data_IF_394692199344
#
_entry.id   IF_394692199344
#
_cell.length_a   1.000
_cell.length_b   1.000
_cell.length_c   1.000
_cell.angle_alpha   90.00
_cell.angle_beta   90.00
_cell.angle_gamma   90.00
#
_symmetry.space_group_name_H-M   'P 1'
#
loop_
_entity.id
_entity.type
_entity.pdbx_description
1 polymer ?
#
# COMPACT_ATOMS: atom_id res chain seq x y z
N UNK A 1 -7.82 6.89 0.29
CA UNK A 1 -9.50 7.51 0.23
C UNK A 1 -9.14 9.30 0.60
N UNK A 2 -8.45 9.77 1.43
CA UNK A 2 -8.32 10.85 2.26
C UNK A 2 -7.88 11.82 1.35
N UNK A 3 -6.76 11.26 0.46
CA UNK A 3 -6.53 11.93 -0.82
C UNK A 3 -7.16 12.51 -1.56
N UNK A 4 -8.32 11.57 -1.96
CA UNK A 4 -9.04 11.62 -2.90
C UNK A 4 -10.10 12.33 -2.89
N UNK A 5 -11.00 12.15 -1.50
CA UNK A 5 -11.61 13.49 -0.96
C UNK A 5 -11.00 14.90 -0.95
N UNK A 6 -9.67 14.90 -0.76
CA UNK A 6 -9.37 16.56 -0.90
C UNK A 6 -9.20 17.29 -2.25
N UNK A 7 -9.69 15.76 -3.64
CA UNK A 7 -9.65 16.90 -4.64
C UNK A 7 -11.08 16.80 -4.67
N UNK A 8 -12.05 15.86 -3.94
CA UNK A 8 -13.58 16.65 -4.16
C UNK A 8 -13.67 18.21 -3.39
N UNK A 9 -12.92 18.46 -2.27
CA UNK A 9 -13.26 19.51 -1.63
C UNK A 9 -12.22 20.51 -2.59
N UNK A 10 -11.58 20.52 -3.25
CA UNK A 10 -10.78 21.35 -3.53
C UNK A 10 -11.76 21.67 -4.97
N UNK A 11 -12.41 21.10 -5.63
CA UNK A 11 -13.06 21.43 -6.99
C UNK A 11 -14.88 21.53 -6.25
N UNK A 12 -15.17 21.41 -5.22
CA UNK A 12 -16.62 21.51 -5.22
C UNK A 12 -17.07 21.90 -3.56
N UNK A 13 -16.31 22.61 -2.47
CA UNK A 13 -16.50 23.04 -1.86
C UNK A 13 -17.40 21.94 -0.74
N UNK A 14 -16.96 20.56 -0.80
CA UNK A 14 -17.51 19.60 -0.77
C UNK A 14 -16.82 18.90 0.40
N UNK A 15 -16.97 19.53 1.87
CA UNK A 15 -16.25 18.93 3.03
C UNK A 15 -15.42 17.77 3.09
N UNK A 16 -14.37 17.31 3.34
CA UNK A 16 -13.59 16.41 3.36
C UNK A 16 -13.98 15.05 3.95
N UNK A 17 -14.72 15.33 4.69
CA UNK A 17 -15.62 13.41 5.32
C UNK A 17 -16.94 13.36 4.57
N UNK A 18 -17.88 14.47 4.00
CA UNK A 18 -18.20 14.22 2.70
C UNK A 18 -18.37 13.38 1.83
N UNK A 19 -16.79 13.63 1.13
CA UNK A 19 -16.31 12.77 0.02
C UNK A 19 -15.83 11.46 0.30
N UNK A 20 -15.16 11.39 1.44
CA UNK A 20 -15.15 9.72 2.20
C UNK A 20 -16.05 9.12 1.45
N UNK A 21 -17.20 9.48 2.31
CA UNK A 21 -18.51 8.80 2.80
C UNK A 21 -19.06 8.26 0.76
N UNK A 22 -18.90 9.50 0.17
CA UNK A 22 -18.99 9.20 -1.45
C UNK A 22 -18.77 8.22 -2.10
N UNK A 23 -17.19 8.16 -1.98
CA UNK A 23 -16.42 7.26 -2.55
C UNK A 23 -16.47 6.01 -1.88
N UNK A 24 -17.21 5.72 -0.41
CA UNK A 24 -17.14 4.31 0.72
C UNK A 24 -18.68 3.64 -0.25
N UNK A 25 -19.51 4.50 -0.66
CA UNK A 25 -21.04 4.13 -0.96
C UNK A 25 -20.64 3.44 -2.73
N UNK A 26 -20.22 4.34 -3.27
CA UNK A 26 -19.55 3.92 -4.76
C UNK A 26 -18.63 2.30 -4.47
N UNK A 27 -17.68 2.77 -3.63
CA UNK A 27 -16.91 1.29 -3.66
C UNK A 27 -17.54 -0.02 -3.55
N UNK A 28 -18.59 0.58 -1.88
CA UNK A 28 -19.39 -1.06 -1.50
C UNK A 28 -20.45 -0.78 -2.43
N UNK A 29 -20.83 -0.19 -3.44
CA UNK A 29 -21.69 -0.31 -4.49
C UNK A 29 -21.12 -1.89 -5.64
N UNK A 30 -20.58 -1.00 -5.92
CA UNK A 30 -19.85 -2.29 -7.08
C UNK A 30 -18.93 -3.33 -6.22
N UNK A 31 -18.43 -3.55 -5.45
CA UNK A 31 -17.79 -4.37 -4.26
C UNK A 31 -18.90 -5.79 -4.15
N UNK A 32 -20.20 -4.89 -3.90
CA UNK A 32 -21.44 -6.05 -3.66
C UNK A 32 -21.94 -6.91 -4.56
N UNK A 33 -21.53 -6.32 -6.06
CA UNK A 33 -21.83 -7.28 -7.37
C UNK A 33 -20.72 -7.87 -7.39
N UNK A 34 -19.65 -8.44 -6.84
CA UNK A 34 -18.73 -9.52 -7.01
C UNK A 34 -17.80 -9.26 -8.25
N UNK A 35 -16.58 -9.95 -8.28
CA UNK A 35 -15.46 -10.19 -9.02
C UNK A 35 -15.90 -9.44 -10.22
N UNK A 36 -16.59 -9.94 -11.34
CA UNK A 36 -16.95 -9.73 -12.81
C UNK A 36 -17.20 -8.31 -13.01
N UNK A 37 -17.74 -7.74 -11.59
CA UNK A 37 -18.30 -6.02 -12.12
C UNK A 37 -17.03 -5.44 -11.64
N UNK A 38 -16.46 -5.70 -10.49
CA UNK A 38 -15.26 -4.96 -10.03
C UNK A 38 -14.00 -5.44 -11.01
N UNK A 39 -13.87 -6.52 -11.71
CA UNK A 39 -12.95 -6.62 -12.77
C UNK A 39 -13.22 -6.19 -14.17
N UNK A 40 -14.55 -5.90 -14.20
CA UNK A 40 -14.77 -5.10 -15.63
C UNK A 40 -14.48 -3.13 -15.03
N UNK A 41 -14.87 -2.41 -13.89
CA UNK A 41 -14.20 -1.72 -13.34
C UNK A 41 -13.27 -1.70 -13.80
N UNK A 42 -11.61 -2.05 -13.26
CA UNK A 42 -10.78 -2.49 -12.87
C UNK A 42 -10.41 -1.75 -14.56
N UNK A 43 -10.36 -3.05 -15.07
CA UNK A 43 -10.22 -2.83 -16.58
C UNK A 43 -10.56 -1.55 -17.42
N UNK A 44 -11.35 -1.02 -17.19
CA UNK A 44 -11.60 0.31 -18.28
C UNK A 44 -11.16 1.55 -17.01
N UNK A 45 -11.20 1.50 -15.51
CA UNK A 45 -10.55 2.81 -14.96
C UNK A 45 -9.40 3.30 -14.85
N UNK A 46 -8.06 2.08 -15.58
CA UNK A 46 -6.91 2.62 -15.65
C UNK A 46 -6.61 4.01 -16.83
N UNK A 47 -7.08 3.52 -17.88
CA UNK A 47 -7.21 3.79 -19.31
C UNK A 47 -7.42 5.59 -18.92
N UNK A 48 -8.66 6.25 -18.30
CA UNK A 48 -8.89 7.82 -17.83
C UNK A 48 -7.92 8.04 -17.07
N UNK A 49 -7.56 7.57 -15.88
CA UNK A 49 -6.51 7.57 -15.07
C UNK A 49 -5.08 8.03 -15.48
N UNK A 50 -4.59 7.02 -16.15
CA UNK A 50 -3.81 7.17 -17.02
C UNK A 50 -3.27 8.70 -18.00
N UNK A 51 -4.13 8.87 -18.57
CA UNK A 51 -4.21 9.57 -19.68
C UNK A 51 -4.35 10.97 -18.85
N UNK A 52 -4.64 11.21 -17.74
CA UNK A 52 -4.77 12.60 -16.93
C UNK A 52 -3.47 12.58 -16.26
N UNK A 53 -2.99 11.46 -15.90
CA UNK A 53 -1.51 11.33 -15.29
C UNK A 53 -0.59 12.22 -16.48
N UNK A 54 -0.73 12.03 -17.73
CA UNK A 54 0.24 12.27 -18.38
C UNK A 54 0.05 13.59 -19.22
N UNK A 55 -1.32 14.22 -19.07
CA UNK A 55 -2.18 15.51 -19.08
C UNK A 55 -0.94 16.17 -18.33
N UNK A 56 -1.31 15.69 -16.62
CA UNK A 56 -0.55 16.42 -15.45
C UNK A 56 1.33 16.32 -15.52
N UNK A 57 1.78 15.35 -16.48
CA UNK A 57 3.01 15.66 -16.50
C UNK A 57 3.06 16.24 -17.84
N UNK A 58 2.56 16.72 -18.47
CA UNK A 58 2.90 17.59 -19.76
C UNK A 58 2.64 19.20 -19.31
N UNK A 59 1.28 19.16 -18.42
CA UNK A 59 1.20 20.48 -17.83
C UNK A 59 2.62 20.78 -17.21
N UNK A 60 2.85 20.56 -16.40
CA UNK A 60 4.28 20.07 -15.05
C UNK A 60 5.36 20.54 -16.29
N UNK A 61 5.92 19.51 -16.68
CA UNK A 61 6.69 19.87 -17.86
C UNK A 61 6.99 21.22 -18.28
N UNK A 62 5.56 21.27 -19.41
CA UNK A 62 5.91 22.80 -19.67
C UNK A 62 5.77 23.91 -18.71
N UNK A 63 5.33 23.72 -18.09
CA UNK A 63 5.36 25.02 -16.72
C UNK A 63 6.79 25.62 -16.61
N UNK A 64 7.71 24.84 -16.04
CA UNK A 64 9.16 24.87 -15.74
C UNK A 64 9.27 24.51 -14.33
N UNK A 65 8.45 24.81 -13.87
CA UNK A 65 8.52 24.87 -12.19
C UNK A 65 8.75 23.66 -11.33
N UNK A 66 9.81 22.42 -12.13
CA UNK A 66 10.20 21.91 -11.45
C UNK A 66 11.40 22.50 -10.51
N UNK A 67 11.84 22.16 -9.19
CA UNK A 67 13.29 22.20 -8.76
C UNK A 67 13.87 21.20 -8.11
N UNK A 68 14.94 21.54 -8.55
CA UNK A 68 15.95 20.74 -7.99
C UNK A 68 16.68 20.78 -6.94
N UNK A 69 16.11 20.21 -5.76
CA UNK A 69 16.60 20.55 -4.15
C UNK A 69 17.98 19.55 -4.29
N UNK A 70 18.98 20.24 -4.22
CA UNK A 70 20.44 19.35 -3.83
C UNK A 70 20.54 18.37 -2.32
N UNK A 71 20.97 17.15 -2.88
CA UNK A 71 21.39 16.37 -1.77
C UNK A 71 21.90 17.16 -0.72
N UNK A 72 21.03 16.65 0.45
CA UNK A 72 22.37 17.39 1.39
C UNK A 72 22.93 16.12 2.04
N UNK A 73 24.06 15.78 2.96
CA UNK A 73 24.52 14.85 3.39
C UNK A 73 24.68 14.80 4.35
N UNK A 74 24.97 13.73 5.27
CA UNK A 74 25.10 13.23 6.81
C UNK A 74 24.28 12.22 7.17
N UNK A 75 23.71 12.47 8.14
CA UNK A 75 23.14 10.92 9.23
C UNK A 75 21.54 11.55 8.98
N UNK A 76 21.09 12.81 8.80
CA UNK A 76 19.85 13.49 8.59
C UNK A 76 19.51 12.86 7.41
N UNK A 77 19.79 13.10 6.53
CA UNK A 77 19.37 12.60 4.89
C UNK A 77 19.59 11.04 4.56
N UNK A 78 20.61 10.58 5.23
CA UNK A 78 20.51 9.00 5.72
C UNK A 78 19.33 8.59 6.00
N UNK A 79 18.66 9.08 7.28
CA UNK A 79 17.73 8.99 8.01
C UNK A 79 16.36 9.06 6.84
N UNK A 80 16.20 10.02 6.32
CA UNK A 80 15.39 10.42 5.57
C UNK A 80 14.85 9.42 4.39
N UNK A 81 16.13 9.05 4.17
CA UNK A 81 15.85 8.02 2.68
C UNK A 81 15.71 6.82 2.88
N UNK A 82 16.12 6.18 4.69
CA UNK A 82 15.29 4.95 4.80
C UNK A 82 14.19 5.03 5.32
N UNK A 83 13.64 6.17 6.16
CA UNK A 83 12.41 6.31 6.35
C UNK A 83 11.43 6.41 5.13
N UNK A 84 11.99 7.32 4.12
CA UNK A 84 11.44 7.30 2.68
C UNK A 84 11.08 6.00 2.21
N UNK A 85 12.11 5.09 2.06
CA UNK A 85 12.08 3.85 1.88
C UNK A 85 10.86 2.65 2.19
N UNK A 86 11.10 2.54 3.89
CA UNK A 86 10.03 2.40 4.70
C UNK A 86 8.86 2.50 3.96
N UNK A 87 8.34 3.53 4.03
CA UNK A 87 6.79 3.90 3.14
C UNK A 87 6.69 3.38 1.88
N UNK A 88 8.00 3.70 0.90
CA UNK A 88 7.66 3.04 0.01
C UNK A 88 7.38 1.55 -0.10
N UNK A 89 8.53 0.81 0.65
CA UNK A 89 7.93 -1.03 0.93
C UNK A 89 6.78 -0.77 1.25
N UNK A 90 6.36 -0.21 2.53
CA UNK A 90 4.76 -0.55 3.25
C UNK A 90 4.23 -0.20 1.59
N UNK A 91 4.05 0.46 1.41
CA UNK A 91 2.68 0.67 -0.06
C UNK A 91 2.90 -0.53 -1.15
N UNK A 92 4.33 -1.00 -1.77
CA UNK A 92 4.33 -2.23 -2.61
C UNK A 92 4.19 -3.54 -1.98
N UNK A 93 4.37 -3.60 -1.04
CA UNK A 93 4.43 -4.98 -0.38
C UNK A 93 3.26 -5.45 0.11
N UNK A 94 2.32 -4.40 0.28
CA UNK A 94 0.78 -4.73 0.15
C UNK A 94 -0.07 -5.86 -0.98
N UNK A 95 0.96 -5.47 -1.93
CA UNK A 95 0.26 -6.67 -3.10
C UNK A 95 0.40 -7.87 -2.25
N UNK A 96 1.51 -8.13 -2.00
CA UNK A 96 1.88 -9.99 -1.60
C UNK A 96 0.81 -10.68 -0.90
N UNK A 97 0.14 -9.70 0.33
CA UNK A 97 -1.38 -11.07 0.85
C UNK A 97 -2.41 -11.08 -0.42
N UNK A 98 -2.62 -10.27 -1.14
CA UNK A 98 -3.92 -10.41 -2.47
C UNK A 98 -3.50 -10.66 -3.51
N UNK A 99 -2.49 -10.63 -4.25
CA UNK A 99 -2.25 -10.86 -5.40
C UNK A 99 -2.48 -12.41 -5.26
N UNK A 100 -2.49 -13.27 -4.98
CA UNK A 100 -3.00 -14.73 -5.51
C UNK A 100 -4.58 -14.62 -5.90
N UNK A 101 -5.27 -13.64 -5.32
CA UNK A 101 -6.86 -13.61 -5.65
C UNK A 101 -6.94 -13.45 -6.51
N UNK A 102 -6.05 -12.52 -7.49
CA UNK A 102 -6.36 -12.14 -8.73
C UNK A 102 -5.71 -13.19 -9.76
N UNK A 103 -4.63 -13.90 -9.19
CA UNK A 103 -4.12 -14.76 -10.27
C UNK A 103 -4.48 -16.26 -10.15
N UNK A 104 -5.41 -16.84 -9.65
CA UNK A 104 -5.93 -17.93 -9.41
C UNK A 104 -7.15 -18.09 -10.27
N UNK A 105 -7.84 -16.94 -11.00
CA UNK A 105 -8.61 -16.94 -12.13
C UNK A 105 -7.97 -17.26 -13.76
N UNK A 106 -6.20 -17.36 -13.57
CA UNK A 106 -5.47 -17.68 -14.68
C UNK A 106 -5.64 -18.91 -15.07
N UNK A 107 -6.25 -19.14 -16.42
CA UNK A 107 -5.96 -20.55 -17.01
C UNK A 107 -4.66 -21.34 -16.37
N UNK A 108 -4.90 -22.76 -15.99
CA UNK A 108 -3.76 -23.56 -15.20
C UNK A 108 -2.40 -24.33 -16.42
N UNK A 109 -2.79 -23.72 -17.34
CA UNK A 109 -1.73 -23.79 -19.05
C UNK A 109 -0.97 -22.49 -19.28
N UNK A 110 -1.42 -21.80 -18.15
CA UNK A 110 -0.89 -20.14 -18.58
C UNK A 110 0.73 -20.23 -18.14
N UNK A 111 1.24 -20.24 -19.04
CA UNK A 111 3.17 -19.97 -18.34
C UNK A 111 3.39 -18.88 -16.72
N UNK A 112 3.76 -19.98 -15.93
CA UNK A 112 4.49 -18.94 -14.91
C UNK A 112 5.20 -17.82 -14.74
N UNK A 113 5.98 -17.84 -15.86
CA UNK A 113 7.12 -16.67 -16.36
C UNK A 113 6.39 -15.74 -16.95
N UNK A 114 5.36 -15.85 -17.59
CA UNK A 114 4.29 -14.86 -18.13
C UNK A 114 3.84 -14.01 -17.23
N UNK A 115 2.80 -15.21 -16.47
CA UNK A 115 2.18 -14.04 -15.17
C UNK A 115 2.95 -13.76 -14.22
N UNK A 116 4.24 -13.97 -13.64
CA UNK A 116 4.85 -13.44 -12.92
C UNK A 116 5.56 -11.92 -13.83
N UNK A 117 5.95 -12.28 -14.61
CA UNK A 117 6.57 -10.91 -15.95
C UNK A 117 5.69 -9.68 -16.37
N UNK A 118 4.26 -9.83 -16.10
CA UNK A 118 3.01 -9.26 -16.61
C UNK A 118 2.55 -8.22 -15.45
N UNK A 119 2.58 -9.57 -13.90
CA UNK A 119 1.98 -8.88 -13.05
C UNK A 119 2.98 -7.61 -12.28
N UNK A 120 4.53 -8.42 -12.79
CA UNK A 120 6.14 -7.49 -12.01
C UNK A 120 5.50 -6.29 -13.03
N UNK A 121 5.78 -6.17 -14.08
CA UNK A 121 5.78 -4.53 -15.13
C UNK A 121 4.47 -4.01 -15.01
N UNK A 122 3.27 -4.73 -14.39
CA UNK A 122 1.82 -4.00 -14.23
C UNK A 122 2.10 -3.00 -13.18
N UNK A 123 2.89 -3.58 -12.03
CA UNK A 123 2.69 -2.93 -10.79
C UNK A 123 3.49 -1.96 -10.92
N UNK A 124 5.57 -2.47 -11.08
CA UNK A 124 6.69 -1.78 -11.48
C UNK A 124 6.32 -0.34 -12.04
N UNK A 125 5.97 -0.45 -12.91
CA UNK A 125 5.47 0.82 -14.24
C UNK A 125 4.97 1.66 -13.74
N UNK A 126 3.54 1.61 -13.16
CA UNK A 126 2.67 2.80 -13.16
C UNK A 126 2.93 3.17 -11.55
N UNK A 127 3.58 2.35 -10.98
CA UNK A 127 3.71 2.25 -9.42
C UNK A 127 5.18 3.61 -9.44
N UNK A 128 6.18 3.80 -10.19
CA UNK A 128 7.74 4.50 -10.28
C UNK A 128 7.04 5.60 -11.28
N UNK A 129 6.19 5.30 -12.28
CA UNK A 129 5.88 6.60 -12.64
C UNK A 129 4.81 7.67 -11.78
N UNK A 130 3.91 7.25 -11.19
CA UNK A 130 2.97 8.19 -10.33
C UNK A 130 3.85 8.69 -9.02
N UNK A 131 4.85 7.83 -8.04
CA UNK A 131 5.28 8.14 -7.55
C UNK A 131 6.89 9.57 -7.83
N UNK A 132 7.79 9.17 -8.99
CA UNK A 132 8.21 10.30 -9.28
C UNK A 132 7.65 11.50 -9.96
N UNK A 133 6.11 11.72 -10.63
CA UNK A 133 5.49 12.73 -10.87
C UNK A 133 5.45 13.54 -9.51
N UNK A 134 4.67 12.54 -8.81
CA UNK A 134 4.33 13.42 -7.52
C UNK A 134 5.63 13.94 -6.85
N UNK A 135 6.08 13.28 -6.43
CA UNK A 135 7.73 13.79 -6.51
C UNK A 135 7.90 15.27 -7.03
N UNK A 136 8.34 14.85 -8.54
CA UNK A 136 8.61 16.24 -8.76
C UNK A 136 7.40 17.22 -8.52
N UNK A 137 6.09 16.71 -8.74
CA UNK A 137 4.87 18.19 -8.46
C UNK A 137 5.51 18.19 -7.38
N UNK A 138 6.03 18.07 -6.24
CA UNK A 138 6.19 18.30 -4.65
C UNK A 138 7.43 19.05 -4.65
N UNK A 139 8.03 19.53 -5.17
CA UNK A 139 9.23 20.10 -5.35
C UNK A 139 8.67 21.57 -6.16
N UNK A 140 7.87 21.84 -6.19
CA UNK A 140 7.47 23.09 -6.84
C UNK A 140 7.05 23.74 -5.35
N UNK A 141 6.48 23.01 -4.33
CA UNK A 141 6.64 23.70 -3.36
C UNK A 141 7.37 24.26 -2.96
N UNK A 142 8.52 24.49 -3.04
CA UNK A 142 9.80 25.22 -2.36
C UNK A 142 10.14 26.07 -3.77
N UNK A 143 9.06 26.69 -4.58
CA UNK A 143 9.60 27.68 -5.40
C UNK A 143 9.58 28.93 -4.58
N UNK A 144 10.07 30.03 -5.12
CA UNK A 144 9.54 31.51 -3.97
C UNK A 144 10.31 31.30 -2.80
N UNK A 145 10.85 30.10 -2.03
CA UNK A 145 11.09 29.75 -0.48
C UNK A 145 9.93 29.60 -0.32
N UNK A 146 9.05 28.91 -0.82
CA UNK A 146 7.36 28.56 -0.29
C UNK A 146 6.23 29.26 -0.62
N UNK A 147 6.55 30.71 -1.36
CA UNK A 147 5.17 31.55 -1.22
C UNK A 147 4.97 31.40 -2.33
N UNK A 148 4.36 30.41 -3.12
CA UNK A 148 3.87 30.38 -4.02
C UNK A 148 2.16 29.49 -4.20
N UNK A 149 1.82 29.43 -5.24
CA UNK A 149 0.41 28.67 -5.45
C UNK A 149 0.23 26.97 -4.93
N UNK A 150 1.58 26.40 -5.40
CA UNK A 150 1.68 25.29 -5.04
C UNK A 150 1.46 24.41 -3.63
N UNK A 151 2.07 25.80 -3.21
CA UNK A 151 2.00 25.62 -1.19
C UNK A 151 1.03 26.23 -1.02
N UNK A 152 0.34 27.09 -1.56
CA UNK A 152 -0.92 28.15 -0.71
C UNK A 152 -1.99 26.39 -1.32
N UNK A 153 -2.00 25.95 -1.97
CA UNK A 153 -3.34 24.68 -2.46
C UNK A 153 -2.88 24.05 -1.54
N UNK A 154 -1.48 23.38 -1.42
CA UNK A 154 -1.19 22.37 -0.29
C UNK A 154 -1.49 22.31 0.66
N UNK A 155 -1.68 23.84 1.29
CA UNK A 155 -1.71 24.46 2.55
C UNK A 155 -3.43 24.38 2.83
N UNK A 156 -4.35 24.82 1.68
CA UNK A 156 -5.84 25.18 2.06
C UNK A 156 -6.34 23.52 1.63
N UNK A 157 -5.87 22.37 1.14
CA UNK A 157 -6.30 21.37 0.94
C UNK A 157 -5.74 20.12 0.81
N UNK A 158 -4.93 20.04 0.89
CA UNK A 158 -3.58 18.80 1.30
C UNK A 158 -2.97 18.56 -0.27
N UNK A 159 -2.76 17.42 -0.18
CA UNK A 159 -1.96 16.82 -1.96
C UNK A 159 -3.21 16.83 -3.07
N UNK A 160 -4.49 17.28 -2.49
CA UNK A 160 -5.38 17.48 -3.63
C UNK A 160 -5.59 19.21 -3.90
N UNK A 161 -5.25 19.74 -3.23
CA UNK A 161 -5.48 21.08 -3.37
C UNK A 161 -3.98 21.65 -4.55
N UNK A 162 -2.58 20.81 -4.13
CA UNK A 162 -1.48 20.57 -4.76
C UNK A 162 -1.80 20.16 -6.16
N UNK A 163 -2.55 19.20 -6.44
CA UNK A 163 -3.32 18.89 -8.31
C UNK A 163 -3.78 19.62 -8.61
N UNK A 164 -4.70 20.60 -8.31
CA UNK A 164 -5.49 21.47 -8.24
C UNK A 164 -4.59 23.04 -8.49
N UNK A 165 -3.45 23.21 -8.01
CA UNK A 165 -2.79 24.39 -8.37
C UNK A 165 -2.27 23.58 -9.89
N UNK A 166 -1.82 22.36 -10.19
CA UNK A 166 -1.28 22.10 -12.06
C UNK A 166 -2.54 22.30 -12.15
N UNK A 167 -3.53 21.42 -12.39
CA UNK A 167 -4.72 21.06 -13.17
C UNK A 167 -5.32 22.20 -13.25
N UNK A 168 -6.48 22.86 -12.45
CA UNK A 168 -7.30 23.68 -12.34
C UNK A 168 -6.51 25.11 -13.29
N UNK A 169 -5.18 25.45 -12.50
CA UNK A 169 -4.84 26.49 -13.00
C UNK A 169 -4.58 26.60 -14.36
N UNK A 170 -4.06 25.42 -15.41
CA UNK A 170 -3.51 25.63 -16.27
C UNK A 170 -4.88 25.35 -17.34
N UNK A 171 -5.76 24.56 -16.92
CA UNK A 171 -7.25 24.10 -17.76
C UNK A 171 -8.16 24.43 -17.21
N UNK A 172 -8.32 25.05 -16.32
CA UNK A 172 -9.41 25.66 -15.74
C UNK A 172 -10.86 24.52 -15.33
N UNK A 173 -12.04 24.97 -16.09
CA UNK A 173 -13.23 23.68 -15.93
C UNK A 173 -12.58 22.17 -16.52
N UNK A 174 -11.37 22.29 -17.29
CA UNK A 174 -10.99 20.88 -17.96
C UNK A 174 -10.29 20.16 -16.52
N UNK A 175 -9.87 20.96 -16.08
CA UNK A 175 -8.90 20.73 -14.98
C UNK A 175 -9.69 19.68 -13.85
N UNK A 176 -10.98 21.08 -13.25
CA UNK A 176 -11.74 20.39 -12.48
C UNK A 176 -12.63 19.05 -12.87
N UNK A 177 -12.63 18.52 -14.38
CA UNK A 177 -13.28 17.31 -14.70
C UNK A 177 -12.55 16.55 -13.91
N UNK A 178 -10.87 16.77 -14.83
CA UNK A 178 -9.76 15.83 -14.42
C UNK A 178 -9.59 15.66 -13.00
N UNK A 179 -10.16 16.21 -11.88
CA UNK A 179 -9.91 16.50 -10.77
C UNK A 179 -11.07 15.28 -10.28
N UNK A 180 -12.39 15.23 -10.84
CA UNK A 180 -13.36 14.19 -10.50
C UNK A 180 -13.33 12.84 -10.98
N UNK A 181 -12.59 12.89 -12.27
CA UNK A 181 -11.83 11.34 -12.12
C UNK A 181 -10.99 10.90 -11.73
N UNK A 182 -9.85 11.63 -10.97
CA UNK A 182 -8.56 10.71 -10.61
C UNK A 182 -9.68 10.91 -9.23
N UNK A 183 -10.73 11.40 -8.17
CA UNK A 183 -11.62 11.34 -7.19
C UNK A 183 -12.17 10.14 -7.62
N UNK A 184 -12.46 9.79 -8.56
CA UNK A 184 -13.04 8.30 -8.58
C UNK A 184 -12.38 7.39 -9.04
N UNK A 185 -11.08 7.20 -9.35
CA UNK A 185 -9.99 6.17 -9.73
C UNK A 185 -9.92 5.41 -8.61
N UNK A 186 -10.07 6.14 -7.20
CA UNK A 186 -10.05 4.85 -6.16
C UNK A 186 -10.62 4.06 -6.44
N UNK A 187 -11.91 4.02 -7.01
CA UNK A 187 -13.20 2.70 -6.26
C UNK A 187 -12.28 1.49 -6.82
N UNK A 188 -11.66 1.96 -7.99
CA UNK A 188 -11.06 0.95 -8.59
C UNK A 188 -9.79 0.17 -7.72
N UNK A 189 -9.72 1.00 -6.76
CA UNK A 189 -8.10 1.00 -6.08
C UNK A 189 -8.97 0.10 -4.67
N UNK A 190 -10.25 0.53 -4.14
CA UNK A 190 -10.89 0.04 -2.73
C UNK A 190 -11.49 -1.34 -2.97
N UNK A 191 -11.85 -1.15 -4.04
CA UNK A 191 -12.58 -2.65 -4.37
C UNK A 191 -11.83 -4.09 -4.29
N UNK A 192 -10.40 -4.34 -4.74
CA UNK A 192 -9.68 -5.30 -4.26
C UNK A 192 -9.88 -5.52 -3.10
N UNK A 193 -9.37 -4.57 -2.03
CA UNK A 193 -9.57 -4.31 -0.98
C UNK A 193 -10.62 -5.11 -0.25
N UNK A 194 -11.31 -4.29 -0.19
CA UNK A 194 -12.80 -4.99 0.10
C UNK A 194 -13.33 -6.03 -0.04
N UNK A 195 -12.94 -6.70 -1.24
CA UNK A 195 -13.70 -7.88 -1.74
C UNK A 195 -12.46 -9.01 -1.10
N UNK A 196 -11.29 -8.57 -0.66
CA UNK A 196 -9.86 -9.43 -0.18
C UNK A 196 -10.68 -9.76 1.26
N UNK A 197 -10.93 -8.26 1.86
CA UNK A 197 -11.21 -8.58 3.47
C UNK A 197 -12.42 -9.62 3.45
N UNK A 198 -13.83 -9.65 2.64
CA UNK A 198 -14.69 -10.17 2.76
C UNK A 198 -14.58 -11.64 2.86
N UNK A 199 -13.13 -12.11 1.75
CA UNK A 199 -13.27 -13.19 1.47
C UNK A 199 -12.14 -14.09 2.95
N UNK A 200 -11.36 -13.16 3.05
CA UNK A 200 -10.22 -13.54 4.32
C UNK A 200 -11.00 -13.78 5.56
N UNK A 201 -12.43 -12.88 6.15
CA UNK A 201 -13.18 -13.07 6.96
C UNK A 201 -13.53 -14.48 6.97
N UNK A 202 -14.51 -14.39 5.12
CA UNK A 202 -14.95 -16.42 5.43
C UNK A 202 -14.22 -16.98 5.78
N UNK A 203 -13.34 -17.27 5.45
CA UNK A 203 -12.06 -18.22 5.31
C UNK A 203 -11.95 -18.61 7.35
N UNK A 204 -12.15 -17.79 7.76
CA UNK A 204 -11.23 -17.45 9.58
C UNK A 204 -11.90 -18.88 10.05
N UNK A 205 -13.34 -18.96 9.92
CA UNK A 205 -13.85 -19.84 10.37
C UNK A 205 -15.02 -20.58 9.53
N UNK A 206 -15.77 -21.79 10.06
CA UNK A 206 -17.07 -22.22 9.60
C UNK A 206 -18.26 -21.54 10.04
N UNK A 207 -18.30 -20.60 10.78
CA UNK A 207 -19.22 -19.77 11.40
C UNK A 207 -19.56 -18.16 10.45
N UNK A 208 -18.49 -17.88 10.17
CA UNK A 208 -18.23 -16.67 9.40
C UNK A 208 -18.30 -17.34 8.18
N UNK A 209 -18.28 -18.30 7.48
CA UNK A 209 -18.48 -18.79 5.89
C UNK A 209 -19.96 -18.60 5.54
N UNK A 210 -21.08 -18.72 6.76
CA UNK A 210 -22.57 -19.51 6.76
C UNK A 210 -22.70 -17.55 6.26
N UNK A 211 -22.28 -16.90 6.71
CA UNK A 211 -22.59 -14.91 6.52
C UNK A 211 -22.11 -15.23 5.54
N UNK A 212 -23.00 -13.97 4.65
CA UNK A 212 -23.39 -13.79 2.66
C UNK A 212 -22.15 -12.55 3.18
N UNK A 213 -21.51 -12.76 1.98
CA UNK A 213 -20.15 -11.74 1.84
C UNK A 213 -20.38 -10.75 1.69
N UNK A 214 -22.02 -10.17 1.31
CA UNK A 214 -21.96 -8.18 0.98
C UNK A 214 -22.15 -7.76 2.82
N UNK A 215 -22.25 -8.84 3.65
CA UNK A 215 -22.70 -8.11 4.81
C UNK A 215 -21.37 -7.82 5.62
N UNK A 216 -19.74 -8.88 4.98
CA UNK A 216 -18.60 -8.55 5.64
C UNK A 216 -17.99 -7.44 4.99
N UNK A 217 -18.73 -7.43 3.49
CA UNK A 217 -18.51 -6.05 2.63
C UNK A 217 -18.98 -4.98 3.49
N UNK A 218 -19.88 -4.68 3.94
CA UNK A 218 -20.39 -3.72 4.45
C UNK A 218 -19.75 -3.20 5.91
N UNK A 219 -19.80 -4.12 6.90
CA UNK A 219 -18.72 -4.06 7.74
C UNK A 219 -17.46 -3.63 7.79
N UNK A 220 -16.69 -3.86 6.68
CA UNK A 220 -15.52 -3.49 5.85
C UNK A 220 -15.56 -1.91 5.93
N UNK A 221 -16.52 -1.72 4.83
CA UNK A 221 -16.73 -0.40 4.19
C UNK A 221 -16.97 0.35 5.76
N UNK A 222 -17.90 0.20 6.61
CA UNK A 222 -18.10 0.81 7.46
C UNK A 222 -16.51 1.03 8.29
N UNK A 223 -15.92 -0.14 8.72
CA UNK A 223 -14.93 0.25 9.50
C UNK A 223 -13.98 0.93 9.00
N UNK A 224 -13.43 0.94 7.71
CA UNK A 224 -12.53 1.86 7.19
C UNK A 224 -12.88 4.08 7.20
N UNK A 225 -14.38 3.69 7.06
CA UNK A 225 -15.19 4.90 6.95
C UNK A 225 -14.79 5.69 8.41
N UNK A 226 -14.94 4.83 9.75
CA UNK A 226 -15.36 5.23 10.72
C UNK A 226 -13.36 5.36 11.28
N UNK A 227 -12.44 4.82 10.30
CA UNK A 227 -10.59 5.06 10.55
C UNK A 227 -10.56 6.22 9.80
N UNK A 228 -11.21 6.94 8.48
CA UNK A 228 -10.63 7.95 7.40
C UNK A 228 -11.50 9.00 7.71
N UNK A 229 -12.36 9.34 8.55
CA UNK A 229 -13.19 10.46 8.79
C UNK A 229 -12.14 10.90 9.77
N UNK A 230 -11.69 10.63 11.25
CA UNK A 230 -10.82 11.19 11.81
C UNK A 230 -9.87 11.58 11.55
N UNK A 231 -8.93 10.49 10.59
CA UNK A 231 -7.97 10.44 9.89
C UNK A 231 -7.64 11.83 8.73
N UNK A 232 -8.50 12.39 8.61
CA UNK A 232 -8.81 13.30 7.31
C UNK A 232 -7.93 14.54 7.91
N UNK A 233 -8.01 15.31 8.72
CA UNK A 233 -7.27 16.10 9.11
C UNK A 233 -5.84 16.20 9.44
N UNK A 234 -5.30 14.77 9.90
CA UNK A 234 -3.87 14.21 9.69
C UNK A 234 -3.67 13.19 8.94
N UNK A 235 -3.99 13.85 7.69
CA UNK A 235 -3.70 12.73 6.74
C UNK A 235 -2.33 12.51 6.08
N UNK A 236 -1.55 12.98 6.19
CA UNK A 236 0.00 12.71 5.82
C UNK A 236 0.61 11.96 7.06
N UNK A 237 0.70 12.19 8.41
CA UNK A 237 1.00 11.54 9.29
C UNK A 237 0.34 9.91 9.48
N UNK A 238 -1.12 9.81 9.39
CA UNK A 238 -2.08 8.74 9.11
C UNK A 238 -1.43 8.10 8.13
N UNK A 239 -0.97 8.33 7.24
CA UNK A 239 -0.55 7.32 5.87
C UNK A 239 0.34 7.12 6.38
N UNK A 240 1.56 7.67 6.56
CA UNK A 240 3.04 7.49 7.01
C UNK A 240 3.03 6.53 7.64
N UNK A 241 2.30 6.38 9.11
CA UNK A 241 2.55 4.95 10.32
C UNK A 241 1.41 4.01 9.70
N UNK A 242 0.49 4.04 8.94
CA UNK A 242 -0.02 2.76 8.21
C UNK A 242 0.56 2.18 7.25
N UNK A 243 1.49 3.00 6.68
CA UNK A 243 1.97 2.26 5.52
C UNK A 243 3.10 1.52 6.03
N UNK A 244 3.82 2.15 7.25
CA UNK A 244 4.97 1.85 7.46
C UNK A 244 4.48 0.39 8.68
N UNK A 245 3.18 0.63 9.66
CA UNK A 245 2.69 -0.50 10.32
C UNK A 245 2.86 -2.03 8.79
N UNK A 246 1.83 -1.55 7.82
CA UNK A 246 2.34 -2.77 7.30
C UNK A 246 3.18 -2.85 6.42
N UNK A 247 3.89 -2.39 6.01
CA UNK A 247 5.93 -2.64 5.74
C UNK A 247 6.27 -3.42 6.52
N UNK A 248 6.36 -3.39 7.94
CA UNK A 248 6.81 -4.50 9.00
C UNK A 248 5.93 -5.73 9.29
N UNK A 249 4.32 -5.56 8.99
CA UNK A 249 3.70 -6.86 9.16
C UNK A 249 4.26 -7.82 8.26
N UNK A 250 4.61 -7.27 6.88
CA UNK A 250 4.50 -7.55 5.50
C UNK A 250 5.87 -8.54 5.59
N UNK A 251 6.70 -7.62 6.15
CA UNK A 251 8.07 -7.56 5.97
C UNK A 251 8.62 -9.19 6.91
N UNK A 252 8.32 -9.32 8.05
CA UNK A 252 8.00 -10.50 8.93
C UNK A 252 7.53 -11.75 8.29
N UNK A 253 6.03 -11.62 7.65
CA UNK A 253 5.59 -12.50 6.50
C UNK A 253 6.38 -13.40 5.95
N UNK A 254 7.01 -11.88 4.68
CA UNK A 254 7.67 -12.34 3.63
C UNK A 254 9.17 -13.06 4.19
N UNK A 255 9.50 -13.12 5.21
CA UNK A 255 10.73 -13.44 5.47
C UNK A 255 10.67 -14.71 5.81
N UNK A 256 9.46 -15.18 6.50
CA UNK A 256 8.99 -16.29 6.62
C UNK A 256 8.82 -17.49 5.48
N UNK A 257 8.20 -16.70 4.25
CA UNK A 257 7.28 -17.19 3.44
C UNK A 257 8.52 -17.91 2.52
N UNK A 258 9.78 -16.59 2.67
CA UNK A 258 10.91 -16.85 1.02
C UNK A 258 11.38 -18.13 2.02
N UNK A 259 12.00 -17.82 3.33
CA UNK A 259 12.79 -18.96 3.76
C UNK A 259 11.90 -20.61 3.81
N UNK A 260 10.81 -20.58 4.10
CA UNK A 260 9.65 -21.60 3.18
C UNK A 260 10.18 -22.23 1.95
N UNK A 261 9.80 -21.44 1.19
CA UNK A 261 9.98 -21.26 -0.37
C UNK A 261 10.67 -21.61 -1.11
N UNK A 262 12.09 -21.10 -0.17
CA UNK A 262 13.42 -21.24 -1.00
C UNK A 262 14.15 -22.24 -0.37
N UNK A 263 14.29 -22.24 0.92
CA UNK A 263 15.05 -23.25 1.58
C UNK A 263 14.42 -24.45 1.79
N UNK A 264 13.68 -24.46 2.21
CA UNK A 264 12.33 -25.98 2.71
C UNK A 264 11.67 -26.62 1.63
N UNK A 265 11.56 -25.66 0.88
CA UNK A 265 10.16 -26.28 -0.25
C UNK A 265 11.33 -26.16 -1.92
N UNK A 266 12.23 -25.73 -1.50
CA UNK A 266 12.92 -25.54 -3.12
C UNK A 266 12.38 -25.04 -4.56
N UNK A 267 11.35 -24.25 -3.83
CA UNK A 267 9.86 -23.74 -4.80
C UNK A 267 8.66 -24.42 -4.87
N UNK A 268 8.14 -24.20 -6.23
CA UNK A 268 6.75 -24.48 -6.20
C UNK A 268 6.55 -25.78 -6.63
N UNK A 269 7.42 -26.94 -6.20
CA UNK A 269 7.54 -28.47 -6.54
C UNK A 269 7.64 -28.60 -5.71
N UNK A 270 7.70 -28.42 -4.27
CA UNK A 270 8.01 -28.63 -2.75
C UNK A 270 6.60 -28.69 -2.35
N UNK A 271 5.47 -28.01 -2.59
CA UNK A 271 4.04 -28.13 -1.81
C UNK A 271 2.94 -29.13 -2.81
N UNK A 272 2.25 -29.93 -2.11
CA UNK A 272 1.40 -30.22 -2.54
C UNK A 272 -0.32 -29.93 -2.43
N UNK A 273 -0.55 -29.45 -3.14
CA UNK A 273 -2.19 -28.51 -3.35
C UNK A 273 -3.06 -29.60 -2.84
N UNK A 274 -2.58 -31.02 -2.43
CA UNK A 274 -3.85 -31.56 -1.95
C UNK A 274 -4.31 -31.44 -0.72
N UNK A 275 -3.45 -31.14 0.10
CA UNK A 275 -2.81 -31.14 1.53
C UNK A 275 -3.73 -29.76 2.41
N UNK A 276 -3.54 -28.36 1.23
CA UNK A 276 -4.05 -27.02 1.88
C UNK A 276 -5.26 -27.24 2.93
N UNK A 277 -6.47 -28.30 2.81
CA UNK A 277 -7.40 -28.38 3.92
C UNK A 277 -7.42 -29.68 4.80
N UNK A 278 -6.04 -30.37 5.27
CA UNK A 278 -5.87 -31.16 5.73
C UNK A 278 -5.00 -30.86 7.16
N UNK A 279 -5.41 -30.58 7.79
CA UNK A 279 -4.90 -30.06 9.08
C UNK A 279 -3.94 -30.92 9.71
N UNK A 280 -4.42 -32.38 9.58
CA UNK A 280 -3.73 -33.08 9.87
C UNK A 280 -1.89 -33.31 9.06
N UNK A 281 -2.04 -32.94 7.94
CA UNK A 281 -0.53 -32.71 7.46
C UNK A 281 0.51 -31.62 6.89
N UNK A 282 -0.86 -30.48 7.41
CA UNK A 282 0.16 -29.54 7.44
C UNK A 282 0.96 -28.97 8.29
N UNK A 283 2.08 -28.04 8.56
CA UNK A 283 2.94 -28.04 9.78
C UNK A 283 1.89 -27.37 10.63
N UNK A 284 2.57 -27.41 12.47
CA UNK A 284 1.99 -27.27 13.38
C UNK A 284 1.51 -25.67 13.42
N UNK A 285 2.95 -24.59 12.47
CA UNK A 285 3.17 -23.64 12.86
C UNK A 285 3.96 -22.80 14.07
N UNK A 286 4.79 -23.48 14.56
CA UNK A 286 5.55 -23.30 15.60
C UNK A 286 6.43 -22.33 15.27
N UNK A 287 7.31 -22.86 14.36
CA UNK A 287 8.55 -22.32 14.20
C UNK A 287 8.10 -21.23 13.26
N UNK A 288 7.24 -20.86 12.51
CA UNK A 288 6.54 -19.67 12.00
C UNK A 288 5.96 -18.94 13.12
N UNK A 289 5.36 -18.90 14.57
CA UNK A 289 4.89 -18.18 15.23
C UNK A 289 5.92 -17.79 15.81
N UNK A 290 7.04 -18.89 16.51
CA UNK A 290 8.24 -18.25 16.72
C UNK A 290 9.35 -17.08 16.13
N UNK A 291 9.75 -17.30 14.72
CA UNK A 291 9.58 -16.84 13.78
C UNK A 291 9.20 -15.21 13.62
N UNK A 292 7.72 -15.31 13.78
CA UNK A 292 7.30 -14.15 13.76
C UNK A 292 7.23 -13.26 14.89
N UNK A 293 7.91 -14.18 15.80
CA UNK A 293 7.72 -13.07 17.13
C UNK A 293 9.05 -12.66 17.60
N UNK A 294 10.25 -13.32 16.56
CA UNK A 294 11.68 -12.98 17.13
C UNK A 294 11.77 -11.92 15.55
N UNK A 295 11.00 -11.58 14.71
CA UNK A 295 10.89 -10.81 13.39
C UNK A 295 10.04 -8.95 13.75
N UNK A 296 9.01 -9.35 15.15
CA UNK A 296 8.61 -8.44 15.77
C UNK A 296 9.92 -7.75 16.73
N UNK A 297 10.44 -8.33 17.55
CA UNK A 297 11.55 -8.03 18.23
C UNK A 297 12.42 -7.23 17.44
N UNK A 298 13.07 -7.73 16.20
CA UNK A 298 13.61 -7.16 15.24
C UNK A 298 13.24 -5.49 14.84
N UNK A 299 12.08 -5.80 14.22
CA UNK A 299 11.08 -4.49 13.93
C UNK A 299 11.13 -3.41 14.67
N UNK A 300 11.04 -3.79 16.27
CA UNK A 300 10.86 -2.61 17.35
C UNK A 300 12.46 -2.25 17.50
N UNK A 301 13.03 -2.95 17.36
CA UNK A 301 14.76 -2.09 17.12
C UNK A 301 14.89 -1.21 16.45
N UNK A 302 14.64 -1.56 14.64
CA UNK A 302 14.59 -0.67 13.77
C UNK A 302 13.33 0.35 13.35
N UNK A 303 12.34 0.31 14.08
CA UNK A 303 11.50 1.43 13.75
C UNK A 303 11.64 2.43 14.52
N UNK A 304 11.23 3.24 13.12
CA UNK A 304 11.36 5.19 13.51
C UNK A 304 9.66 5.60 13.59
N UNK A 305 8.96 5.67 14.11
CA UNK A 305 7.61 5.85 14.77
C UNK A 305 7.67 7.09 15.68
N UNK A 306 6.30 7.91 15.68
CA UNK A 306 5.98 8.93 16.54
C UNK A 306 5.96 8.71 17.89
N UNK A 307 5.74 7.53 18.37
CA UNK A 307 5.33 7.10 19.15
C UNK A 307 6.36 6.16 19.40
N UNK A 308 7.33 5.78 19.39
CA UNK A 308 8.65 5.01 19.42
C UNK A 308 9.24 5.20 18.51
N UNK A 309 10.29 5.23 18.76
CA UNK A 309 11.45 5.27 18.14
C UNK A 309 13.21 3.95 18.76
N UNK A 310 13.33 3.58 17.63
CA UNK A 310 13.96 1.66 18.21
C UNK A 310 15.36 2.15 18.46
N UNK A 311 16.40 1.05 19.04
CA UNK A 311 17.54 1.86 19.31
C UNK A 311 18.84 2.13 18.00
N UNK A 312 18.13 0.81 17.34
CA UNK A 312 19.20 0.82 15.87
C UNK A 312 18.73 2.17 15.08
N UNK A 313 17.51 2.01 15.16
CA UNK A 313 16.84 3.49 14.09
C UNK A 313 17.38 4.76 14.45
N UNK A 314 17.71 5.08 15.89
CA UNK A 314 18.31 6.43 16.48
C UNK A 314 19.47 6.62 15.83
N UNK A 315 20.46 4.96 15.49
CA UNK A 315 21.62 5.28 15.11
C UNK A 315 21.71 5.08 13.20
N UNK A 316 20.61 4.75 12.88
CA UNK A 316 20.84 4.98 11.73
C UNK A 316 20.40 6.02 10.50
N UNK A 317 20.36 7.43 11.59
CA UNK A 317 19.79 8.91 11.20
C UNK A 317 20.23 9.78 12.32
N UNK A 318 19.84 10.81 11.78
CA UNK A 318 20.14 11.64 13.19
C UNK A 318 18.75 12.06 13.88
N UNK A 319 18.92 12.36 16.00
CA UNK A 319 17.98 12.47 16.04
C UNK A 319 16.93 13.80 16.11
N UNK A 320 15.92 13.65 16.44
CA UNK A 320 15.41 12.96 17.19
C UNK A 320 14.43 11.36 16.83
N UNK A 321 14.21 10.97 15.58
CA UNK A 321 13.62 10.50 14.87
C UNK A 321 14.88 9.23 14.08
N UNK A 322 15.70 9.32 14.20
CA UNK A 322 17.05 7.97 13.26
C UNK A 322 16.33 8.52 12.16
N UNK A 323 16.90 7.08 11.42
CA UNK A 323 15.90 6.27 10.22
C UNK A 323 15.38 4.95 10.55
N UNK A 324 14.29 4.74 9.69
CA UNK A 324 13.33 3.60 9.80
C UNK A 324 14.44 2.34 8.96
N UNK A 325 14.51 1.00 9.86
CA UNK A 325 14.78 -0.07 9.27
C UNK A 325 14.04 -1.34 9.96
N UNK A 326 12.95 -0.92 10.23
CA UNK A 326 12.29 -1.54 11.42
C UNK A 326 11.78 -3.06 9.78
N UNK A 327 11.44 -2.54 8.73
CA UNK A 327 10.98 -3.86 7.76
C UNK A 327 12.02 -4.70 7.19
N UNK A 328 13.72 -4.32 7.04
CA UNK A 328 14.44 -5.04 7.27
C UNK A 328 14.84 -5.80 8.33
N UNK A 329 15.16 -5.04 9.29
CA UNK A 329 15.36 -6.05 10.60
C UNK A 329 13.75 -6.86 10.94
N UNK A 330 12.84 -6.44 11.14
CA UNK A 330 11.94 -7.67 10.70
C UNK A 330 12.03 -8.59 10.14
N UNK A 331 12.47 -8.73 8.57
CA UNK A 331 12.75 -9.38 7.61
C UNK A 331 14.01 -10.57 8.11
N UNK A 332 14.67 -10.06 8.37
CA UNK A 332 16.04 -10.18 8.77
C UNK A 332 15.88 -11.29 10.04
N UNK A 333 15.27 -10.85 10.76
CA UNK A 333 15.17 -11.84 12.20
C UNK A 333 14.05 -12.86 12.14
N UNK A 334 12.83 -12.65 11.29
CA UNK A 334 12.18 -13.62 10.90
C UNK A 334 12.78 -14.44 10.10
N UNK A 335 13.36 -14.16 8.92
CA UNK A 335 14.47 -15.60 8.16
C UNK A 335 15.13 -16.31 8.52
N UNK A 336 15.75 -15.71 9.30
CA UNK A 336 16.89 -15.92 10.01
C UNK A 336 16.67 -17.48 11.47
N UNK A 337 15.49 -16.64 11.99
CA UNK A 337 14.72 -17.68 13.15
C UNK A 337 13.90 -18.64 12.35
N UNK A 338 13.66 -18.54 11.48
CA UNK A 338 12.94 -19.32 10.66
C UNK A 338 13.39 -20.43 9.65
N UNK A 339 14.95 -20.32 9.42
CA UNK A 339 15.59 -21.00 8.94
C UNK A 339 16.08 -22.40 10.24
N UNK A 340 16.40 -21.05 11.44
CA UNK A 340 16.37 -22.36 12.36
C UNK A 340 15.72 -22.98 13.08
N UNK A 341 14.75 -22.76 13.57
CA UNK A 341 13.32 -23.43 14.40
C UNK A 341 13.03 -24.31 13.44
N UNK A 342 12.71 -24.51 12.01
CA UNK A 342 12.11 -24.98 10.87
C UNK A 342 12.94 -26.68 10.89
N UNK A 343 14.10 -26.96 10.90
CA UNK A 343 14.56 -28.09 10.83
C UNK A 343 14.60 -29.04 11.98
N UNK A 344 14.22 -28.13 13.02
CA UNK A 344 13.84 -28.29 14.39
C UNK A 344 12.02 -29.27 14.73
N UNK A 345 11.15 -28.23 13.81
CA UNK A 345 9.50 -28.47 13.90
C UNK A 345 9.57 -29.96 12.96
N UNK A 346 10.32 -29.64 11.56
CA UNK A 346 10.80 -30.99 10.76
C UNK A 346 11.10 -32.52 11.41
N UNK A 347 11.36 -32.45 12.31
CA UNK A 347 12.37 -33.18 13.18
C UNK A 347 11.58 -33.59 14.33
N UNK A 348 10.62 -33.41 15.06
CA UNK A 348 9.63 -33.60 16.01
C UNK A 348 7.90 -33.85 15.10
N UNK A 349 7.76 -33.36 14.24
CA UNK A 349 6.65 -33.48 13.95
C UNK A 349 6.89 -34.24 12.22
N UNK A 350 7.90 -34.44 11.57
CA UNK A 350 7.86 -34.92 10.28
C UNK A 350 7.18 -34.38 9.25
N UNK A 351 7.15 -33.25 9.51
CA UNK A 351 5.79 -32.40 8.59
C UNK A 351 6.26 -30.74 8.58
#
# INVERSE_FOLDING_TARGET
MLFRSQLIETNNDVKGPAGIVIIAVCTFAITTFGYKVVHAYEFWSWIPTTLIFLILLGIFAHSGDFVSIPWETGKAEMGNILSFGSVIFGFATGWTSYAADYTVYQPSTQSRKKVFLWTWLGLIIPLLFTQMLAVAIMSATALDGGNNRYQEGKDATGTGGLLGAVLIYHTGTFGKFCMVILALSIIANNCPNIYSVALTVQVLSHWTQRIPRFIWTAIGTGAYIAIAIPGYSHFEVVLENFMNMIGYWLAIYEGIAFAEHLVFRHGMKGYDPDQYDQAGRLPPGIAAVFSFCCGVAGMVTGMSQVWWVGPIALHAGEAPFGGDVGFELGFAFAFTAYCVTRPLELRMFGR
#
